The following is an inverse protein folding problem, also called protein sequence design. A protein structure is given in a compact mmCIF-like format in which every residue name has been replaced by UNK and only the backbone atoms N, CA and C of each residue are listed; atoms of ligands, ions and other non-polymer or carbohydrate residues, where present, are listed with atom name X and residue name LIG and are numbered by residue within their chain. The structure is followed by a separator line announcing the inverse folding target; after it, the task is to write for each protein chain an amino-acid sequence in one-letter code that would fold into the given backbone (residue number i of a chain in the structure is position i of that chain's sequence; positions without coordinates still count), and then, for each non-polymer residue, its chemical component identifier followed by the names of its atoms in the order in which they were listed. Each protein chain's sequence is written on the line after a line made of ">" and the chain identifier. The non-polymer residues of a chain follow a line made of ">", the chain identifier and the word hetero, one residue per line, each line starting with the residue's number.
data_IF_919799394181
#
_entry.id   IF_919799394181
#
_cell.length_a   1.000
_cell.length_b   1.000
_cell.length_c   1.000
_cell.angle_alpha   90.00
_cell.angle_beta   90.00
_cell.angle_gamma   90.00
#
_symmetry.space_group_name_H-M   'P 1'
#
loop_
_entity.id
_entity.type
_entity.pdbx_description
1 polymer ?
#
# COMPACT_ATOMS: atom_id res chain seq x y z
N UNK A 1 30.98 5.05 -21.39
CA UNK A 1 30.12 4.03 -20.16
C UNK A 1 28.59 4.62 -20.31
N UNK A 2 28.07 5.21 -19.19
CA UNK A 2 26.74 5.99 -19.06
C UNK A 2 25.97 6.64 -20.53
N UNK A 3 27.46 7.82 -20.55
CA UNK A 3 27.24 8.63 -21.60
C UNK A 3 26.71 7.83 -22.92
N UNK A 4 27.69 6.94 -23.23
CA UNK A 4 27.50 6.01 -24.64
C UNK A 4 26.10 5.13 -24.68
N UNK A 5 26.00 4.42 -23.36
CA UNK A 5 24.17 3.98 -22.88
C UNK A 5 23.01 5.48 -23.57
N UNK A 6 23.60 6.49 -23.30
CA UNK A 6 22.18 7.28 -23.86
C UNK A 6 22.09 7.50 -25.29
N UNK A 7 23.75 7.72 -25.75
CA UNK A 7 23.60 8.28 -27.09
C UNK A 7 23.36 6.89 -27.40
N UNK A 8 23.17 6.01 -27.29
CA UNK A 8 22.74 4.38 -27.99
C UNK A 8 21.03 4.37 -28.31
N UNK A 9 20.84 4.99 -27.12
CA UNK A 9 18.92 4.64 -26.93
C UNK A 9 18.67 5.71 -28.01
N UNK A 10 17.14 4.89 -28.51
CA UNK A 10 16.07 5.74 -29.05
C UNK A 10 15.04 7.05 -28.04
N UNK A 11 15.19 8.21 -28.53
CA UNK A 11 14.18 9.27 -28.17
C UNK A 11 13.16 8.28 -27.05
N UNK A 12 12.30 7.42 -27.62
CA UNK A 12 11.02 6.72 -27.19
C UNK A 12 12.07 6.13 -26.17
N UNK A 13 12.88 5.59 -26.11
CA UNK A 13 13.61 4.68 -24.92
C UNK A 13 13.93 4.89 -23.73
N UNK A 14 14.39 6.97 -24.04
CA UNK A 14 15.01 7.65 -23.46
C UNK A 14 13.58 7.93 -22.26
N UNK A 15 12.34 8.37 -23.16
CA UNK A 15 11.35 9.38 -22.69
C UNK A 15 10.58 8.07 -21.54
N UNK A 16 10.37 6.67 -22.51
CA UNK A 16 10.13 5.61 -21.39
C UNK A 16 10.85 5.21 -20.27
N UNK A 17 11.96 5.45 -20.05
CA UNK A 17 13.21 5.17 -19.12
C UNK A 17 12.96 6.51 -18.10
N UNK A 18 13.03 7.36 -18.45
CA UNK A 18 12.01 8.91 -17.89
C UNK A 18 11.20 8.58 -17.01
N UNK A 19 9.86 8.00 -17.59
CA UNK A 19 8.72 8.12 -17.08
C UNK A 19 8.68 7.19 -16.22
N UNK A 20 9.50 6.20 -16.46
CA UNK A 20 9.57 4.63 -15.38
C UNK A 20 9.86 5.24 -13.75
N UNK A 21 11.22 6.41 -14.37
CA UNK A 21 12.20 6.92 -12.72
C UNK A 21 10.83 7.97 -12.46
N UNK A 22 10.48 8.50 -12.96
CA UNK A 22 9.68 9.96 -12.71
C UNK A 22 8.38 9.28 -11.68
N UNK A 23 7.72 7.96 -12.16
CA UNK A 23 6.60 7.38 -11.65
C UNK A 23 6.91 6.43 -10.44
N UNK A 24 8.33 6.05 -10.29
CA UNK A 24 9.07 5.63 -8.80
C UNK A 24 9.20 6.34 -8.16
N UNK A 25 9.40 7.87 -8.45
CA UNK A 25 9.98 8.76 -7.47
C UNK A 25 8.52 9.07 -7.25
N UNK A 26 7.38 9.64 -7.85
CA UNK A 26 6.08 10.48 -7.58
C UNK A 26 5.33 9.32 -7.16
N UNK A 27 4.93 8.31 -7.20
CA UNK A 27 4.21 7.41 -6.74
C UNK A 27 4.10 6.97 -5.00
N UNK A 28 3.19 7.56 -3.91
CA UNK A 28 2.85 7.39 -3.40
C UNK A 28 2.19 6.25 -2.56
N UNK A 29 2.74 5.11 -2.76
CA UNK A 29 2.03 3.64 -1.97
C UNK A 29 1.57 3.70 -0.21
N UNK A 30 0.18 3.16 -0.06
CA UNK A 30 -0.08 3.92 1.20
C UNK A 30 -0.65 2.16 1.59
N UNK A 31 -0.30 1.25 2.59
CA UNK A 31 -1.26 0.21 2.59
C UNK A 31 -2.04 0.95 3.63
N UNK A 32 -3.83 -0.10 3.50
CA UNK A 32 -4.82 0.43 3.84
C UNK A 32 -5.35 -1.20 4.20
N UNK A 33 -4.71 -1.09 5.79
CA UNK A 33 -4.81 -2.32 6.75
C UNK A 33 -6.39 -2.77 7.68
N UNK A 34 -6.30 -3.60 8.46
CA UNK A 34 -7.29 -4.00 9.40
C UNK A 34 -7.51 -5.08 9.79
N UNK A 35 -8.47 -5.15 10.92
CA UNK A 35 -9.33 -6.04 11.11
C UNK A 35 -10.28 -6.74 10.31
N UNK A 36 -10.67 -8.37 9.97
CA UNK A 36 -10.92 -8.82 9.54
C UNK A 36 -12.79 -8.64 9.14
N UNK A 37 -12.88 -8.10 10.73
CA UNK A 37 -14.53 -7.86 10.81
C UNK A 37 -14.74 -6.60 10.86
N UNK A 38 -13.82 -5.50 10.47
CA UNK A 38 -14.23 -3.80 10.40
C UNK A 38 -14.91 -3.75 9.14
N UNK A 39 -16.03 -3.16 9.45
CA UNK A 39 -17.18 -3.08 8.54
C UNK A 39 -17.52 -1.01 8.41
N UNK A 40 -16.56 -0.75 8.86
CA UNK A 40 -16.58 1.33 9.24
C UNK A 40 -16.37 1.89 7.88
N UNK A 41 -16.55 1.68 6.89
CA UNK A 41 -16.45 2.19 5.97
C UNK A 41 -16.24 3.94 5.90
N UNK A 42 -17.37 4.40 6.31
CA UNK A 42 -17.13 5.96 6.57
C UNK A 42 -16.33 6.33 6.82
N UNK A 43 -15.83 5.81 8.48
CA UNK A 43 -14.47 5.91 8.99
C UNK A 43 -13.22 6.08 8.44
N UNK A 44 -13.05 5.05 7.43
CA UNK A 44 -12.32 3.95 6.54
C UNK A 44 -11.77 5.56 5.63
N UNK A 45 -13.07 6.02 4.96
CA UNK A 45 -13.25 7.43 4.23
C UNK A 45 -12.77 8.20 4.28
N UNK A 46 -13.00 9.16 6.17
CA UNK A 46 -12.68 10.10 6.02
C UNK A 46 -11.14 10.00 6.85
N UNK A 47 -10.36 8.87 7.23
CA UNK A 47 -9.70 8.74 7.69
C UNK A 47 -8.90 8.59 6.64
N UNK A 48 -8.56 7.82 5.69
CA UNK A 48 -7.59 7.72 4.52
C UNK A 48 -8.06 9.30 3.70
N UNK A 49 -8.72 9.87 3.67
CA UNK A 49 -9.36 11.06 3.43
C UNK A 49 -8.42 12.39 3.71
N UNK A 50 -8.64 12.05 4.96
CA UNK A 50 -7.05 12.97 6.20
C UNK A 50 -5.51 12.90 5.84
N UNK A 51 -5.49 11.79 5.78
CA UNK A 51 -3.84 11.24 5.80
C UNK A 51 -3.93 11.72 4.16
N UNK A 52 -4.39 11.69 3.11
CA UNK A 52 -3.85 11.77 1.89
C UNK A 52 -4.33 13.09 0.79
N UNK A 53 -4.85 13.97 1.98
CA UNK A 53 -5.22 15.48 1.43
C UNK A 53 -4.30 15.84 0.98
N UNK A 54 -2.76 15.84 1.06
CA UNK A 54 -1.73 16.67 0.44
C UNK A 54 -0.69 16.29 -0.74
N UNK A 55 -1.73 14.72 -0.90
CA UNK A 55 -1.25 14.27 -2.22
C UNK A 55 -1.90 13.73 -3.80
N UNK A 56 -0.59 13.90 -4.62
CA UNK A 56 -1.85 14.36 -5.88
C UNK A 56 -2.53 12.98 -5.67
N UNK A 57 -4.13 12.86 -6.32
CA UNK A 57 -4.62 11.54 -7.05
C UNK A 57 -4.18 10.77 -7.53
N UNK A 58 -3.06 11.35 -8.75
CA UNK A 58 -2.75 10.43 -9.62
C UNK A 58 -0.93 9.59 -9.18
N UNK A 59 -1.04 9.97 -8.17
CA UNK A 59 0.47 9.07 -7.81
C UNK A 59 -0.18 8.66 -6.64
N UNK A 60 -1.13 8.97 -6.29
CA UNK A 60 -1.37 7.25 -5.10
C UNK A 60 -1.57 6.46 -5.44
N UNK A 61 -1.27 5.33 -4.60
CA UNK A 61 -1.62 3.87 -4.88
C UNK A 61 -1.75 2.83 -3.48
N UNK A 62 -3.29 2.50 -3.51
CA UNK A 62 -3.54 1.78 -2.82
C UNK A 62 -2.64 0.53 -2.16
N UNK A 63 -2.64 -0.25 -1.08
CA UNK A 63 -1.97 -1.58 -1.20
C UNK A 63 -2.50 -2.13 -0.29
N UNK A 64 -3.00 -3.37 -0.82
CA UNK A 64 -3.65 -4.17 0.48
C UNK A 64 -3.43 -5.74 -0.29
N UNK A 65 -3.61 -5.96 1.40
CA UNK A 65 -3.48 -7.29 1.75
C UNK A 65 -5.04 -8.52 1.26
N UNK A 66 -5.47 -8.03 0.52
CA UNK A 66 -7.11 -8.67 -0.02
C UNK A 66 -7.60 -9.71 0.84
N UNK A 67 -7.51 -9.38 2.54
CA UNK A 67 -8.35 -10.08 3.15
C UNK A 67 -9.63 -8.87 3.53
N UNK A 68 -10.79 -9.64 4.41
CA UNK A 68 -11.99 -9.40 4.60
C UNK A 68 -11.77 -8.15 5.79
N UNK A 69 -12.53 -7.34 5.61
CA UNK A 69 -12.86 -6.09 6.39
C UNK A 69 -12.23 -5.10 5.96
N UNK A 70 -11.03 -4.69 6.24
CA UNK A 70 -10.49 -3.26 6.44
C UNK A 70 -9.92 -3.51 5.19
N UNK A 71 -9.05 -4.26 4.50
CA UNK A 71 -8.31 -4.33 2.98
C UNK A 71 -9.28 -4.40 1.99
N UNK A 72 -10.49 -5.04 1.99
CA UNK A 72 -11.25 -5.29 1.12
C UNK A 72 -11.93 -3.42 1.18
N UNK A 73 -12.32 -2.93 1.94
CA UNK A 73 -12.94 -1.88 2.29
C UNK A 73 -12.01 -0.28 1.44
N UNK A 74 -10.68 -0.63 2.15
CA UNK A 74 -9.27 0.09 1.08
C UNK A 74 -9.44 -0.14 -0.39
N UNK A 75 -10.01 -0.83 -1.22
CA UNK A 75 -10.07 -1.39 -2.25
C UNK A 75 -11.07 -0.62 -2.81
N UNK A 76 -11.97 -0.89 -1.97
CA UNK A 76 -13.59 -0.16 -2.34
C UNK A 76 -13.42 1.19 -2.29
N UNK A 77 -12.33 1.74 -1.59
CA UNK A 77 -12.25 3.34 -1.14
C UNK A 77 -11.33 3.63 -2.44
N UNK A 78 -9.91 2.83 -2.87
CA UNK A 78 -9.25 3.33 -4.16
C UNK A 78 -10.37 3.12 -5.11
N UNK A 79 -11.09 2.44 -5.76
CA UNK A 79 -12.05 2.54 -6.66
C UNK A 79 -12.90 3.73 -6.70
N UNK A 80 -13.23 4.18 -5.86
CA UNK A 80 -14.20 5.38 -6.41
C UNK A 80 -13.56 6.10 -5.94
N UNK A 81 -12.20 6.55 -5.95
CA UNK A 81 -11.20 7.26 -5.81
C UNK A 81 -10.66 7.70 -6.89
N UNK A 82 -10.79 6.69 -7.59
CA UNK A 82 -9.83 6.26 -8.79
C UNK A 82 -8.53 6.34 -8.62
N UNK A 83 -8.02 5.79 -7.61
CA UNK A 83 -6.48 5.55 -7.30
C UNK A 83 -6.40 4.18 -7.48
N UNK A 84 -4.57 3.72 -8.03
CA UNK A 84 -4.25 2.84 -8.23
C UNK A 84 -4.37 1.77 -7.25
N UNK A 85 -4.33 0.36 -7.48
CA UNK A 85 -4.27 -0.63 -6.12
C UNK A 85 -3.22 -1.80 -6.70
N UNK A 86 -2.40 -2.07 -5.73
CA UNK A 86 -1.40 -3.65 -5.55
C UNK A 86 -1.88 -4.01 -4.42
N UNK A 87 -2.36 -5.41 -4.96
CA UNK A 87 -2.90 -6.31 -4.31
C UNK A 87 -1.84 -7.52 -3.79
N UNK A 88 -1.75 -7.67 -2.51
CA UNK A 88 -0.91 -8.82 -1.96
C UNK A 88 -1.47 -9.88 -1.43
N UNK A 89 -2.15 -10.56 -2.40
CA UNK A 89 -3.32 -11.78 -1.08
C UNK A 89 -1.96 -13.12 -0.58
N UNK A 90 -2.65 -13.51 0.79
CA UNK A 90 -1.65 -14.21 1.31
C UNK A 90 -1.95 -15.86 0.72
N UNK A 91 -1.28 -16.53 0.37
CA UNK A 91 -0.96 -17.64 -0.05
C UNK A 91 -0.48 -18.38 0.88
N UNK A 92 -1.77 -18.63 1.94
CA UNK A 92 -2.61 -19.79 2.95
C UNK A 92 -1.77 -21.34 2.46
N UNK A 93 -1.81 -21.76 1.35
CA UNK A 93 -1.89 -22.83 0.60
C UNK A 93 -0.19 -23.10 0.77
N UNK A 94 0.24 -22.55 0.38
CA UNK A 94 1.45 -23.15 0.69
C UNK A 94 2.25 -22.87 2.02
N UNK A 95 2.30 -21.52 2.55
CA UNK A 95 3.07 -21.23 3.97
C UNK A 95 1.97 -21.19 5.11
N UNK A 96 0.46 -21.77 4.90
CA UNK A 96 0.21 -21.90 6.37
C UNK A 96 0.12 -20.60 6.76
N UNK A 97 -0.06 -20.67 8.59
CA UNK A 97 -0.05 -19.64 9.18
C UNK A 97 0.96 -18.60 9.27
N UNK A 98 2.32 -18.60 8.85
CA UNK A 98 3.06 -17.51 8.06
C UNK A 98 2.96 -16.69 6.80
N UNK A 99 1.65 -17.30 6.17
CA UNK A 99 1.17 -16.40 4.79
C UNK A 99 1.26 -15.09 5.45
N UNK A 100 0.07 -14.63 6.06
CA UNK A 100 -0.23 -13.49 6.52
C UNK A 100 1.10 -12.52 7.06
N UNK A 101 1.58 -12.97 7.84
CA UNK A 101 3.59 -11.83 8.14
C UNK A 101 4.18 -11.99 6.92
N UNK A 102 3.87 -12.96 6.09
CA UNK A 102 4.67 -13.04 5.16
C UNK A 102 4.57 -11.82 4.15
N UNK A 103 2.97 -11.77 3.47
CA UNK A 103 2.37 -11.26 2.87
C UNK A 103 2.60 -9.53 2.98
N UNK A 104 2.62 -9.57 4.50
CA UNK A 104 2.63 -7.85 5.25
C UNK A 104 3.80 -7.29 5.15
N UNK A 105 5.18 -8.64 5.12
CA UNK A 105 6.11 -8.28 4.91
C UNK A 105 6.49 -7.89 3.36
N UNK A 106 5.56 -8.58 2.64
CA UNK A 106 6.01 -7.67 1.05
C UNK A 106 5.42 -6.55 0.59
N UNK A 107 4.33 -6.10 1.77
CA UNK A 107 3.72 -4.93 1.64
C UNK A 107 4.99 -4.02 1.90
N UNK A 108 5.07 -4.05 3.30
CA UNK A 108 5.60 -2.89 3.78
C UNK A 108 7.52 -2.83 3.08
N UNK A 109 7.74 -3.92 1.93
CA UNK A 109 9.16 -3.87 1.54
C UNK A 109 8.71 -2.55 0.64
N UNK A 110 7.58 -2.45 -0.10
CA UNK A 110 7.17 -1.61 -1.42
C UNK A 110 6.21 -0.40 -1.27
N UNK A 111 5.90 -0.29 0.27
CA UNK A 111 4.95 0.83 0.44
C UNK A 111 5.56 2.28 1.47
N UNK A 112 5.15 3.39 1.21
CA UNK A 112 6.10 4.30 1.84
C UNK A 112 5.21 4.82 3.52
N UNK A 113 3.81 4.47 3.42
CA UNK A 113 2.51 4.62 4.72
C UNK A 113 1.86 3.35 4.83
N UNK A 114 1.63 2.94 6.07
CA UNK A 114 0.58 2.70 6.48
C UNK A 114 -0.70 3.08 7.41
N UNK A 115 -2.19 3.12 6.36
CA UNK A 115 -3.14 3.24 7.81
C UNK A 115 -3.99 2.32 8.22
N UNK A 116 -4.19 2.09 9.27
CA UNK A 116 -4.20 1.10 9.98
C UNK A 116 -5.56 0.48 10.73
N UNK A 117 -6.69 0.24 10.70
CA UNK A 117 -7.97 0.07 11.52
C UNK A 117 -7.90 -0.92 12.40
N UNK A 118 -7.19 -0.77 13.63
CA UNK A 118 -7.52 -1.98 14.53
C UNK A 118 -8.05 -1.64 15.78
N UNK A 119 -8.95 -2.89 15.99
CA UNK A 119 -9.78 -3.07 17.80
C UNK A 119 -8.76 -3.22 18.96
N UNK A 120 -7.32 -3.19 18.88
CA UNK A 120 -6.64 -3.68 19.97
C UNK A 120 -5.95 -4.51 19.89
N UNK A 121 -6.68 -5.60 19.55
CA UNK A 121 -6.51 -7.42 19.64
C UNK A 121 -6.21 -8.18 18.42
N UNK A 122 -6.50 -7.74 16.85
CA UNK A 122 -6.13 -8.10 15.80
C UNK A 122 -4.05 -8.43 16.35
N UNK A 123 -3.87 -9.79 15.95
CA UNK A 123 -2.63 -10.06 15.97
C UNK A 123 -1.90 -9.79 13.97
N UNK A 124 -2.99 -10.26 13.31
CA UNK A 124 -2.60 -9.87 11.86
C UNK A 124 -2.34 -8.38 11.56
N UNK A 125 -3.36 -7.87 12.48
CA UNK A 125 -3.31 -6.04 12.25
C UNK A 125 -1.95 -5.62 13.46
N UNK A 126 -1.98 -5.61 13.93
CA UNK A 126 -0.95 -5.73 15.04
C UNK A 126 0.33 -6.18 14.38
N UNK A 127 0.67 -7.60 14.15
CA UNK A 127 1.96 -7.69 12.98
C UNK A 127 2.58 -6.43 11.92
N UNK A 128 1.32 -6.23 10.85
CA UNK A 128 1.45 -5.20 9.98
C UNK A 128 1.72 -4.24 10.81
N UNK A 129 1.35 -3.45 11.90
CA UNK A 129 1.69 -2.66 12.41
C UNK A 129 3.37 -2.46 12.66
N UNK A 130 3.71 -3.59 13.64
CA UNK A 130 4.97 -3.86 13.68
C UNK A 130 6.01 -3.73 12.85
N UNK A 131 5.46 -4.61 11.72
CA UNK A 131 6.37 -4.88 10.29
C UNK A 131 6.96 -3.75 9.67
N UNK A 132 5.49 -2.51 9.70
CA UNK A 132 5.55 -1.38 8.88
C UNK A 132 6.71 -0.53 9.50
N UNK A 133 6.54 -0.30 11.15
CA UNK A 133 7.28 0.79 11.88
C UNK A 133 8.01 -0.22 11.72
N UNK A 134 9.12 -0.87 12.17
CA UNK A 134 10.19 -1.69 11.82
C UNK A 134 10.81 -0.78 10.75
N UNK A 135 10.60 -1.06 9.16
CA UNK A 135 10.44 -0.53 8.06
C UNK A 135 10.60 0.89 7.70
N UNK A 136 10.67 1.40 8.87
CA UNK A 136 10.25 3.21 8.81
C UNK A 136 9.41 3.61 7.92
N UNK A 137 7.94 3.30 7.43
CA UNK A 137 7.46 3.51 7.23
C UNK A 137 6.32 4.92 8.08
N UNK A 138 5.87 5.70 7.35
CA UNK A 138 5.02 6.56 7.94
C UNK A 138 3.60 5.73 8.89
N UNK A 139 3.34 5.42 9.48
CA UNK A 139 2.31 4.39 10.10
C UNK A 139 0.80 5.65 11.10
N UNK A 140 -0.31 5.17 10.91
CA UNK A 140 -1.07 5.90 11.16
C UNK A 140 -2.24 4.91 11.96
N UNK A 141 -2.62 4.76 13.04
CA UNK A 141 -3.42 3.97 13.90
C UNK A 141 -4.19 4.22 14.08
N UNK A 142 -5.41 3.72 13.59
CA UNK A 142 -7.06 3.99 13.74
C UNK A 142 -7.54 3.09 14.53
N UNK A 143 -7.88 3.49 16.08
CA UNK A 143 -8.07 2.50 16.80
C UNK A 143 -9.78 2.90 16.89
N UNK A 144 -11.02 1.73 17.13
CA UNK A 144 -12.30 2.16 16.74
C UNK A 144 -12.97 0.82 18.10
#
# INVERSE_FOLDING_TARGET
>A
RLTNLVNNMSQAEVDAANKLIIDSITKYKVIVAGCRDFAGYELLKEKCDFYLQNKKPENIVIVSGHASGADTLGERYAQERGYETEVYPADWKTNGRAAGPIRNAQMAAVADALIAFWDGKSRGTKNMIDTATKRGLQVAVVRY
#
